data_IF_482901748208
#
_entry.id   IF_482901748208
#
_cell.length_a   1.000
_cell.length_b   1.000
_cell.length_c   1.000
_cell.angle_alpha   90.00
_cell.angle_beta   90.00
_cell.angle_gamma   90.00
#
_symmetry.space_group_name_H-M   'P 1'
#
loop_
_entity.id
_entity.type
_entity.pdbx_description
1 polymer ?
#
# COMPACT_ATOMS: atom_id res chain seq x y z
N UNK A 1 -15.54 23.67 -13.51
CA UNK A 1 -14.94 22.30 -14.31
C UNK A 1 -15.62 21.13 -13.83
N UNK A 2 -16.64 20.54 -14.88
CA UNK A 2 -16.95 19.03 -14.84
C UNK A 2 -16.51 18.08 -14.62
N UNK A 3 -15.65 17.53 -13.60
CA UNK A 3 -15.00 16.67 -13.78
C UNK A 3 -16.04 15.08 -14.92
N UNK A 4 -14.80 14.88 -15.59
CA UNK A 4 -15.69 13.35 -16.10
C UNK A 4 -15.81 12.75 -15.27
N UNK A 5 -16.19 12.14 -14.52
CA UNK A 5 -16.69 10.70 -13.56
C UNK A 5 -15.32 9.25 -13.67
N UNK A 6 -14.68 9.68 -13.09
CA UNK A 6 -13.44 8.31 -13.32
C UNK A 6 -14.48 7.04 -12.71
N UNK A 7 -14.68 5.87 -13.13
CA UNK A 7 -15.67 4.72 -13.15
C UNK A 7 -14.61 4.22 -12.54
N UNK A 8 -13.27 3.43 -12.93
CA UNK A 8 -12.05 2.98 -12.23
C UNK A 8 -11.27 3.98 -11.25
N UNK A 9 -10.64 3.58 -10.30
CA UNK A 9 -9.26 4.26 -9.67
C UNK A 9 -8.46 3.28 -9.15
N UNK A 10 -6.95 3.40 -10.01
CA UNK A 10 -5.96 2.71 -9.38
C UNK A 10 -5.39 3.43 -8.68
N UNK A 11 -5.13 3.31 -7.30
CA UNK A 11 -3.97 3.69 -6.37
C UNK A 11 -2.35 2.57 -6.21
N UNK A 12 -1.66 3.80 -6.81
CA UNK A 12 -0.11 2.60 -7.05
C UNK A 12 0.82 3.14 -5.50
N UNK A 13 1.15 2.17 -5.04
CA UNK A 13 1.87 2.12 -3.58
C UNK A 13 3.00 1.05 -3.67
N UNK A 14 3.26 0.53 -4.98
CA UNK A 14 4.35 -0.22 -5.04
C UNK A 14 6.51 0.37 -4.68
N UNK A 15 5.93 1.14 -5.37
CA UNK A 15 7.03 1.78 -4.43
C UNK A 15 7.15 2.90 -3.88
N UNK A 16 5.91 2.82 -2.70
CA UNK A 16 5.66 3.83 -1.75
C UNK A 16 6.30 3.39 -0.10
N UNK A 17 7.35 3.52 -0.17
CA UNK A 17 8.10 3.62 1.11
C UNK A 17 7.90 3.98 2.51
N UNK A 18 6.80 4.63 2.40
CA UNK A 18 5.95 4.91 3.47
C UNK A 18 6.20 7.12 3.75
N UNK A 19 5.59 7.47 4.76
CA UNK A 19 5.81 8.91 4.97
C UNK A 19 4.89 9.43 6.20
N UNK A 20 4.16 10.09 6.21
CA UNK A 20 3.38 10.25 6.99
C UNK A 20 2.00 10.09 7.47
N UNK A 21 1.56 9.14 8.31
CA UNK A 21 0.36 8.16 8.59
C UNK A 21 -0.80 9.26 8.67
N UNK A 22 -0.50 10.30 9.51
CA UNK A 22 -1.37 11.38 9.76
C UNK A 22 -2.30 11.64 8.10
N UNK A 23 -1.85 11.92 7.10
CA UNK A 23 -2.77 12.00 5.50
C UNK A 23 -3.40 11.11 5.11
N UNK A 24 -3.20 10.23 6.16
CA UNK A 24 -3.77 8.53 5.05
C UNK A 24 -5.49 8.46 5.49
N UNK A 25 -5.82 9.02 6.70
CA UNK A 25 -6.89 9.22 7.19
C UNK A 25 -8.23 9.69 6.04
N UNK A 26 -7.36 11.13 5.74
CA UNK A 26 -8.50 11.83 4.70
C UNK A 26 -8.44 10.96 3.57
N UNK A 27 -7.48 10.41 3.00
CA UNK A 27 -7.86 9.36 1.87
C UNK A 27 -8.71 8.34 1.87
N UNK A 28 -8.27 7.21 2.73
CA UNK A 28 -9.41 6.63 3.26
C UNK A 28 -10.61 6.90 3.61
N UNK A 29 -11.23 8.05 4.38
CA UNK A 29 -12.57 8.78 3.82
C UNK A 29 -13.28 9.36 2.96
N UNK A 30 -12.79 9.67 2.01
CA UNK A 30 -12.82 9.86 0.89
C UNK A 30 -13.04 9.24 0.28
N UNK A 31 -12.25 7.93 -0.35
CA UNK A 31 -12.70 6.44 -0.65
C UNK A 31 -14.31 5.72 -0.46
N UNK A 32 -14.20 5.39 1.33
CA UNK A 32 -15.49 5.09 1.88
C UNK A 32 -16.67 6.06 1.46
N UNK A 33 -16.65 7.30 1.30
CA UNK A 33 -17.72 7.92 0.74
C UNK A 33 -17.76 7.91 -0.48
N UNK A 34 -17.35 7.18 -1.68
CA UNK A 34 -17.02 7.64 -3.12
C UNK A 34 -17.63 6.50 -3.68
N UNK A 35 -18.96 5.98 -3.90
CA UNK A 35 -19.58 4.35 -4.08
C UNK A 35 -19.65 4.43 -5.45
N UNK A 36 -18.91 5.15 -6.69
CA UNK A 36 -18.83 5.33 -7.60
C UNK A 36 -17.31 4.21 -7.86
N UNK A 37 -16.95 4.19 -7.05
CA UNK A 37 -15.25 3.64 -7.11
C UNK A 37 -14.95 2.98 -6.19
N UNK A 38 -15.76 2.98 -4.64
CA UNK A 38 -15.63 1.84 -3.65
C UNK A 38 -16.32 1.38 -3.43
N UNK A 39 -16.23 0.16 -4.70
CA UNK A 39 -17.13 -0.84 -5.10
C UNK A 39 -16.35 -2.25 -5.67
N UNK A 40 -16.56 -3.15 -5.64
CA UNK A 40 -16.03 -4.41 -6.32
C UNK A 40 -15.63 -4.17 -7.53
N UNK A 41 -14.33 -4.37 -8.16
CA UNK A 41 -13.53 -4.30 -9.08
C UNK A 41 -13.76 -3.06 -9.98
N UNK A 42 -14.05 -1.98 -9.34
CA UNK A 42 -13.51 -0.92 -9.44
C UNK A 42 -12.49 0.29 -8.37
N UNK A 43 -12.00 -0.27 -7.33
CA UNK A 43 -10.68 0.25 -6.84
C UNK A 43 -9.22 -0.85 -6.92
N UNK A 44 -8.50 -0.48 -7.07
CA UNK A 44 -7.35 -1.07 -7.33
C UNK A 44 -6.18 -0.67 -6.40
N UNK A 45 -5.28 -1.13 -5.97
CA UNK A 45 -4.24 -0.70 -5.35
C UNK A 45 -3.35 -1.93 -5.84
N UNK A 46 -2.22 -1.21 -6.13
CA UNK A 46 -1.06 -1.96 -7.14
C UNK A 46 0.02 -1.42 -5.91
N UNK A 47 0.68 -2.75 -5.26
CA UNK A 47 1.43 -3.31 -4.08
C UNK A 47 2.89 -3.70 -4.48
N UNK A 48 3.99 -3.64 -3.88
CA UNK A 48 5.51 -3.84 -4.48
C UNK A 48 6.22 -4.43 -2.89
N UNK A 49 6.99 -5.34 -3.51
CA UNK A 49 8.21 -5.35 -1.92
C UNK A 49 8.47 -4.45 -1.21
N UNK A 50 8.50 -3.05 -1.79
CA UNK A 50 8.61 -1.84 -1.54
C UNK A 50 7.91 -0.85 -0.42
N UNK A 51 6.32 -1.16 -0.64
CA UNK A 51 5.26 -0.50 -0.14
C UNK A 51 5.78 -1.32 1.49
N UNK A 52 6.14 0.10 2.61
CA UNK A 52 6.55 -0.38 3.27
C UNK A 52 6.32 1.11 4.94
N UNK A 53 6.63 0.64 5.53
CA UNK A 53 6.43 2.51 6.82
C UNK A 53 4.46 2.45 7.18
N UNK A 54 4.53 3.84 6.71
CA UNK A 54 2.99 4.63 6.46
C UNK A 54 2.11 3.83 5.58
N UNK A 55 3.24 3.69 4.46
CA UNK A 55 1.88 2.78 3.30
C UNK A 55 1.84 1.37 3.78
N UNK A 56 2.40 0.82 4.68
CA UNK A 56 1.37 -0.36 5.30
C UNK A 56 0.18 0.45 5.89
N UNK A 57 0.38 1.36 7.00
CA UNK A 57 -0.96 1.50 7.53
C UNK A 57 -1.54 1.86 6.80
N UNK A 58 -1.52 2.80 5.27
CA UNK A 58 -2.41 3.16 4.47
C UNK A 58 -3.47 1.42 3.77
N UNK A 59 -2.45 0.85 3.09
CA UNK A 59 -2.68 -0.23 2.58
C UNK A 59 -3.61 -1.13 3.39
N UNK A 60 -3.41 -1.01 4.92
CA UNK A 60 -4.18 -2.08 5.85
C UNK A 60 -5.25 -1.20 5.89
N UNK A 61 -5.52 0.11 6.42
CA UNK A 61 -6.40 0.49 6.49
C UNK A 61 -7.63 0.98 4.71
N UNK A 62 -6.74 0.50 3.85
CA UNK A 62 -7.53 0.33 2.60
C UNK A 62 -8.41 -1.36 2.46
N UNK A 63 -7.37 -1.96 3.03
CA UNK A 63 -7.62 -3.93 2.78
C UNK A 63 -8.86 -3.61 3.90
N UNK A 64 -8.96 -3.14 5.04
CA UNK A 64 -10.00 -3.20 6.22
C UNK A 64 -11.85 -2.02 5.63
N UNK A 65 -11.21 -1.02 4.59
CA UNK A 65 -12.62 -0.37 4.88
C UNK A 65 -12.79 0.11 3.35
N UNK A 66 -12.40 -0.77 2.51
CA UNK A 66 -12.72 -0.57 0.96
C UNK A 66 -12.73 -1.66 0.23
N UNK A 67 -13.51 -1.64 -0.78
CA UNK A 67 -13.38 -2.62 -1.60
C UNK A 67 -12.14 -2.80 -2.55
N UNK A 68 -11.09 -2.69 -2.20
CA UNK A 68 -10.25 -2.32 -2.72
C UNK A 68 -9.48 -3.74 -3.44
N UNK A 69 -9.18 -3.93 -4.80
CA UNK A 69 -8.71 -4.96 -5.23
C UNK A 69 -7.08 -4.78 -4.85
N UNK A 70 -5.93 -5.88 -4.44
CA UNK A 70 -4.37 -5.59 -4.31
C UNK A 70 -4.16 -6.30 -5.32
N UNK A 71 -2.91 -5.85 -6.05
CA UNK A 71 -2.54 -6.25 -7.73
C UNK A 71 -0.78 -6.14 -6.93
N UNK A 72 -0.62 -6.91 -7.88
CA UNK A 72 1.33 -6.96 -7.81
C UNK A 72 1.98 -8.05 -6.94
N UNK A 73 2.46 -7.62 -6.30
CA UNK A 73 3.36 -8.16 -4.79
C UNK A 73 2.98 -7.98 -3.67
N UNK A 74 3.65 -9.43 -2.93
CA UNK A 74 3.28 -8.99 -1.49
C UNK A 74 3.87 -7.35 -0.42
N UNK A 75 3.15 -6.91 0.04
CA UNK A 75 3.76 -5.70 0.58
C UNK A 75 5.40 -6.30 1.29
N UNK A 76 5.77 -5.45 1.70
CA UNK A 76 7.12 -5.11 2.54
C UNK A 76 7.36 -5.54 4.11
N UNK A 77 5.75 -5.38 4.63
CA UNK A 77 5.98 -5.86 5.68
C UNK A 77 4.70 -6.16 6.53
N UNK A 78 4.44 -6.58 7.50
CA UNK A 78 2.94 -6.71 8.36
C UNK A 78 2.02 -5.54 8.50
N UNK A 79 0.76 -6.25 8.33
CA UNK A 79 -0.49 -5.14 8.81
C UNK A 79 -0.11 -4.59 9.79
N UNK A 80 0.36 -5.26 11.22
CA UNK A 80 0.46 -5.06 12.72
C UNK A 80 2.24 -4.97 12.48
N UNK A 81 3.12 -4.00 12.76
CA UNK A 81 4.31 -3.72 12.91
C UNK A 81 4.46 -2.85 13.70
N UNK A 82 6.14 -3.00 13.95
CA UNK A 82 6.88 -1.81 15.11
C UNK A 82 7.77 -0.52 13.57
N UNK A 83 6.78 0.43 13.88
CA UNK A 83 7.88 1.34 12.57
C UNK A 83 7.83 2.33 13.54
N UNK A 84 7.91 4.00 13.57
CA UNK A 84 8.64 5.35 13.50
C UNK A 84 10.08 5.21 13.59
N UNK A 85 10.27 5.52 12.93
CA UNK A 85 12.03 5.80 13.04
C UNK A 85 12.70 6.65 14.13
N UNK A 86 12.65 6.34 15.30
CA UNK A 86 13.86 6.80 16.29
C UNK A 86 15.33 7.01 16.06
N UNK A 87 16.04 7.74 16.27
CA UNK A 87 17.89 7.87 16.35
C UNK A 87 18.22 8.20 17.68
N UNK A 88 19.55 7.81 17.72
CA UNK A 88 20.45 7.70 18.88
C UNK A 88 21.27 7.86 18.28
N UNK A 89 22.47 8.82 19.34
CA UNK A 89 24.05 8.44 18.87
C UNK A 89 24.86 7.60 19.69
N UNK A 90 26.06 6.89 18.98
CA UNK A 90 26.61 6.40 20.08
C UNK A 90 27.88 6.83 20.81
N UNK A 91 27.44 6.71 22.48
CA UNK A 91 28.66 7.30 23.05
C UNK A 91 30.48 7.50 22.34
N UNK A 92 30.49 6.80 21.79
CA UNK A 92 32.10 6.46 22.00
C UNK A 92 32.45 6.66 20.41
N UNK A 93 31.74 6.51 19.10
CA UNK A 93 32.28 6.72 18.31
C UNK A 93 31.27 7.43 16.99
N UNK A 94 29.98 7.98 17.84
CA UNK A 94 29.50 9.26 17.15
C UNK A 94 28.62 9.04 16.05
N UNK A 95 28.36 7.36 16.17
CA UNK A 95 27.36 6.84 14.80
C UNK A 95 25.52 6.72 15.42
N UNK A 96 25.63 7.31 14.47
CA UNK A 96 23.71 7.43 14.47
C UNK A 96 23.32 6.12 13.78
N UNK A 97 22.67 5.99 15.23
CA UNK A 97 21.24 4.37 14.77
C UNK A 97 20.16 4.95 14.26
N UNK A 98 19.18 4.46 13.85
CA UNK A 98 17.87 4.39 14.11
C UNK A 98 17.45 2.65 14.20
N UNK A 99 16.06 3.33 14.54
CA UNK A 99 15.00 1.74 15.21
C UNK A 99 13.81 2.32 15.43
N UNK A 100 13.27 1.24 14.92
CA UNK A 100 11.42 1.41 15.45
C UNK A 100 11.28 0.87 16.22
N UNK A 101 10.25 2.31 16.48
CA UNK A 101 10.05 2.75 18.24
C UNK A 101 8.69 2.07 18.83
N UNK A 102 7.95 2.35 17.65
CA UNK A 102 6.30 2.40 17.80
C UNK A 102 5.80 1.71 17.35
N UNK A 103 4.75 0.62 18.00
CA UNK A 103 3.52 -0.27 17.31
C UNK A 103 2.46 0.12 16.39
N UNK A 104 2.34 0.13 15.59
CA UNK A 104 1.38 0.52 14.53
C UNK A 104 0.19 -0.68 14.62
N UNK A 105 -1.01 -0.79 14.91
CA UNK A 105 -2.05 -1.75 14.68
C UNK A 105 -3.30 -0.95 14.39
N UNK A 106 -3.40 -1.15 13.03
CA UNK A 106 -4.40 -1.03 12.44
C UNK A 106 -5.83 -2.19 11.97
N UNK A 107 -5.58 -3.23 12.18
CA UNK A 107 -6.25 -4.80 11.91
C UNK A 107 -6.49 -5.28 13.31
N UNK A 108 -6.92 -6.14 13.44
CA UNK A 108 -7.19 -7.26 14.12
C UNK A 108 -5.96 -7.75 15.08
N UNK A 109 -5.58 -7.75 16.54
CA UNK A 109 -4.56 -8.24 17.29
C UNK A 109 -4.30 -9.83 17.08
N UNK A 110 -4.74 -10.22 16.52
CA UNK A 110 -4.25 -11.44 16.15
C UNK A 110 -4.41 -11.76 14.57
N UNK A 111 -4.24 -10.95 14.14
CA UNK A 111 -3.62 -10.85 12.67
C UNK A 111 -1.72 -11.04 12.71
N UNK A 112 -1.52 -12.27 12.28
CA UNK A 112 -0.20 -12.54 12.12
C UNK A 112 0.50 -12.49 11.00
N UNK A 113 -0.26 -11.99 9.62
CA UNK A 113 0.43 -12.25 8.54
C UNK A 113 1.29 -12.18 8.41
N UNK A 114 2.71 -12.02 7.57
CA UNK A 114 3.77 -11.67 7.74
C UNK A 114 4.13 -10.19 6.41
N UNK A 115 3.03 -10.27 5.79
CA UNK A 115 2.86 -9.54 4.80
C UNK A 115 1.34 -9.57 4.12
N UNK A 116 0.57 -7.92 3.45
CA UNK A 116 -0.51 -8.28 2.63
C UNK A 116 -0.82 -8.96 1.43
N UNK A 117 -0.66 -9.56 1.08
CA UNK A 117 -1.41 -10.50 -0.21
C UNK A 117 -1.91 -9.69 -1.50
N UNK A 118 -0.88 -9.80 -2.34
CA UNK A 118 -2.60 -9.06 -3.68
C UNK A 118 -2.98 -10.50 -3.79
N UNK A 119 -4.17 -9.84 -4.08
CA UNK A 119 -5.42 -11.01 -4.68
C UNK A 119 -5.17 -11.84 -6.05
N UNK A 120 -4.16 -10.61 -6.78
CA UNK A 120 -3.78 -10.49 -8.34
C UNK A 120 -2.74 -10.83 -8.26
N UNK A 121 -1.74 -11.72 -8.37
CA UNK A 121 -0.74 -11.82 -8.51
C UNK A 121 -0.22 -11.43 -9.83
N UNK A 122 0.83 -10.40 -9.70
CA UNK A 122 1.51 -9.98 -11.45
C UNK A 122 2.93 -9.18 -10.94
N UNK A 123 3.65 -10.02 -10.95
CA UNK A 123 5.39 -9.42 -10.32
C UNK A 123 5.75 -9.31 -11.75
N UNK A 124 6.59 -7.83 -11.03
CA UNK A 124 7.55 -7.37 -11.97
C UNK A 124 8.86 -7.92 -12.42
N UNK A 125 9.08 -8.38 -13.70
CA UNK A 125 10.31 -9.13 -14.23
C UNK A 125 11.11 -8.20 -14.98
N UNK A 126 12.70 -8.51 -14.51
CA UNK A 126 12.93 -7.53 -15.80
C UNK A 126 13.11 -7.75 -16.77
N UNK A 127 12.18 -8.58 -18.11
CA UNK A 127 12.26 -8.41 -19.13
C UNK A 127 10.95 -7.64 -19.41
N UNK A 128 9.77 -7.30 -17.94
CA UNK A 128 8.69 -7.00 -18.44
C UNK A 128 9.24 -4.90 -18.41
N UNK A 129 10.16 -4.49 -17.06
CA UNK A 129 10.72 -3.74 -17.22
C UNK A 129 11.49 -3.18 -18.65
N UNK A 130 12.30 -4.02 -18.77
CA UNK A 130 13.14 -3.82 -20.35
C UNK A 130 12.32 -3.29 -21.70
N UNK A 131 11.02 -4.22 -21.30
CA UNK A 131 10.07 -3.89 -22.23
C UNK A 131 9.21 -3.01 -22.46
N UNK A 132 9.25 -1.90 -21.26
CA UNK A 132 8.20 -1.14 -20.52
C UNK A 132 6.94 -1.60 -20.41
N UNK A 133 6.52 -2.99 -20.11
CA UNK A 133 5.36 -3.30 -19.89
C UNK A 133 5.24 -3.53 -18.38
N UNK A 134 3.72 -3.04 -17.96
CA UNK A 134 3.62 -2.82 -16.29
C UNK A 134 2.76 -4.60 -16.29
N UNK A 135 2.79 -5.32 -15.80
CA UNK A 135 2.56 -6.50 -15.23
C UNK A 135 1.32 -6.01 -14.67
N UNK A 136 1.43 -5.48 -13.65
CA UNK A 136 0.44 -5.51 -13.01
C UNK A 136 -1.14 -4.55 -13.36
N UNK A 137 -0.72 -3.18 -13.97
CA UNK A 137 -1.60 -2.71 -14.39
C UNK A 137 -2.31 -3.26 -15.98
N UNK A 138 -1.11 -4.04 -16.61
CA UNK A 138 -1.84 -4.77 -17.16
C UNK A 138 -2.82 -5.53 -16.89
N UNK A 139 -2.77 -6.92 -15.81
CA UNK A 139 -3.65 -6.92 -15.12
C UNK A 139 -4.94 -6.63 -14.76
N UNK A 140 -4.51 -5.87 -14.36
CA UNK A 140 -5.76 -4.15 -14.11
C UNK A 140 -6.94 -4.16 -15.10
N UNK A 141 -6.01 -3.67 -16.04
CA UNK A 141 -6.84 -2.91 -17.92
C UNK A 141 -7.69 -4.53 -17.98
N UNK A 142 -7.22 -5.88 -18.52
CA UNK A 142 -7.88 -7.24 -18.53
C UNK A 142 -8.91 -7.34 -17.77
N UNK A 143 -9.71 -6.71 -16.49
CA UNK A 143 -10.32 -7.04 -15.94
C UNK A 143 -11.39 -5.48 -15.91
N UNK A 144 -11.39 -4.63 -16.28
CA UNK A 144 -12.14 -3.71 -16.90
C UNK A 144 -12.92 -3.42 -18.47
N UNK A 145 -14.06 -3.75 -18.23
CA UNK A 145 -14.64 -3.81 -19.96
C UNK A 145 -14.25 -3.24 -20.78
#
# INVERSE_FOLDING_TARGET
MRAQGAEYLVIDMRENGGGNTGVVLALIHGLVRCDAVNRAGHLFVITGRRTFSAAMNCCSLLELHTAAVFVGEPTGSRPNFVGESTSFVLPCNQYRVYCSSRYWQHVTSLDRRPWIAPEIVAELSSTDFASNRDPALEAILRRIP
#
